data_IF_523040748372
#
_entry.id   IF_523040748372
#
_cell.length_a   1.000
_cell.length_b   1.000
_cell.length_c   1.000
_cell.angle_alpha   90.00
_cell.angle_beta   90.00
_cell.angle_gamma   90.00
#
_symmetry.space_group_name_H-M   'P 1'
#
loop_
_entity.id
_entity.type
_entity.pdbx_description
1 polymer ?
#
# COMPACT_ATOMS: atom_id res chain seq x y z
N UNK A 1 0.33 19.76 1.30
CA UNK A 1 1.34 18.50 2.13
C UNK A 1 2.15 18.68 2.20
N UNK A 2 2.29 18.86 3.43
CA UNK A 2 4.01 18.26 4.17
C UNK A 2 4.96 17.37 3.22
N UNK A 3 6.27 17.52 3.28
CA UNK A 3 6.99 16.85 2.91
C UNK A 3 6.98 15.72 3.62
N UNK A 4 7.28 14.31 2.62
CA UNK A 4 6.50 12.95 2.98
C UNK A 4 7.95 12.35 4.14
N UNK A 5 7.58 11.74 5.28
CA UNK A 5 8.36 11.29 6.32
C UNK A 5 9.47 9.79 5.59
N UNK A 6 8.29 9.27 4.69
CA UNK A 6 9.27 8.18 4.28
C UNK A 6 8.09 8.39 3.06
N UNK A 7 9.14 7.69 1.68
CA UNK A 7 8.63 7.24 0.34
C UNK A 7 9.13 6.45 -0.32
N UNK A 8 7.75 5.60 -1.02
CA UNK A 8 8.67 4.05 -2.00
C UNK A 8 7.99 4.52 -3.19
N UNK A 9 8.78 4.11 -4.24
CA UNK A 9 8.21 4.32 -5.48
C UNK A 9 8.47 2.54 -6.20
N UNK A 10 7.33 1.96 -6.81
CA UNK A 10 6.61 0.65 -7.21
C UNK A 10 6.45 0.53 -8.61
N UNK A 11 7.38 -0.72 -8.86
CA UNK A 11 7.08 -0.61 -10.63
C UNK A 11 5.79 -1.51 -10.71
N UNK A 12 4.82 -1.17 -11.22
CA UNK A 12 4.11 -2.67 -11.52
C UNK A 12 3.62 -2.59 -13.05
N UNK A 13 3.87 -3.91 -13.74
CA UNK A 13 3.99 -3.30 -14.95
C UNK A 13 4.72 -3.05 -15.68
N UNK A 14 4.71 -1.80 -16.91
CA UNK A 14 5.81 -0.31 -17.10
C UNK A 14 5.22 1.28 -15.98
N UNK A 15 4.43 0.81 -15.31
CA UNK A 15 3.44 2.08 -14.41
C UNK A 15 4.50 2.07 -13.20
N UNK A 16 5.05 3.44 -12.89
CA UNK A 16 5.20 3.70 -11.82
C UNK A 16 4.08 4.13 -10.56
N UNK A 17 3.92 3.53 -9.43
CA UNK A 17 3.09 3.84 -8.27
C UNK A 17 3.73 4.31 -7.21
N UNK A 18 3.76 5.40 -6.91
CA UNK A 18 4.39 5.93 -5.40
C UNK A 18 3.46 5.74 -4.20
N UNK A 19 4.14 5.48 -3.36
CA UNK A 19 3.80 5.11 -1.64
C UNK A 19 4.32 6.32 -0.80
N UNK A 20 3.35 7.21 -0.25
CA UNK A 20 4.25 8.66 0.35
C UNK A 20 3.53 8.11 1.80
N UNK A 21 3.96 8.17 3.09
CA UNK A 21 3.55 8.02 4.37
C UNK A 21 4.04 9.43 5.23
N UNK A 22 3.30 9.87 6.05
CA UNK A 22 3.65 11.04 6.50
C UNK A 22 4.22 10.40 8.06
N UNK A 23 4.63 11.36 9.22
CA UNK A 23 5.11 10.88 10.45
C UNK A 23 4.41 10.32 11.20
N UNK A 24 3.81 9.21 12.13
CA UNK A 24 3.10 9.54 12.60
C UNK A 24 2.78 9.91 13.87
N UNK A 25 1.46 10.48 13.82
CA UNK A 25 0.90 11.77 15.07
C UNK A 25 0.84 11.49 16.20
N UNK A 26 0.36 11.49 17.03
CA UNK A 26 -0.46 10.89 18.15
C UNK A 26 -1.98 11.52 18.18
N UNK A 27 -3.03 11.35 18.12
CA UNK A 27 -4.49 11.48 18.39
C UNK A 27 -4.99 10.81 20.04
N UNK A 28 -6.09 11.36 20.40
CA UNK A 28 -6.29 10.75 21.73
C UNK A 28 -6.24 9.57 22.93
N UNK A 29 -6.18 8.75 21.57
CA UNK A 29 -5.58 7.63 22.54
C UNK A 29 -5.07 6.51 21.30
N UNK A 30 -4.35 7.27 20.09
CA UNK A 30 -3.90 6.31 19.48
C UNK A 30 -3.26 7.35 18.50
N UNK A 31 -2.25 6.38 17.63
CA UNK A 31 -1.40 7.37 16.79
C UNK A 31 -2.00 7.10 15.15
N UNK A 32 -1.89 8.24 14.23
CA UNK A 32 -2.57 8.31 12.79
C UNK A 32 -1.16 8.54 12.20
N UNK A 33 -1.03 7.02 11.02
CA UNK A 33 -0.06 7.82 10.15
C UNK A 33 -0.90 7.91 8.64
N UNK A 34 -0.97 8.91 8.21
CA UNK A 34 -1.37 9.50 6.73
C UNK A 34 -1.09 8.91 6.28
N UNK A 35 -1.31 8.51 4.73
CA UNK A 35 -0.35 8.09 3.31
C UNK A 35 -1.09 8.09 2.58
N UNK A 36 -0.28 8.42 1.37
CA UNK A 36 -0.98 8.64 -0.37
C UNK A 36 -0.26 7.17 -1.13
N UNK A 37 -1.25 6.97 -2.07
CA UNK A 37 -0.94 6.29 -2.96
C UNK A 37 -1.06 7.11 -4.31
N UNK A 38 -0.50 7.14 -5.05
CA UNK A 38 0.11 7.84 -6.73
C UNK A 38 0.08 7.12 -7.60
N UNK A 39 -0.94 6.21 -7.97
CA UNK A 39 -1.07 5.60 -9.26
C UNK A 39 -0.71 6.67 -10.73
N UNK A 40 -0.66 5.89 -11.77
CA UNK A 40 -0.17 6.96 -12.92
C UNK A 40 -1.65 7.89 -13.24
N UNK A 41 -2.50 7.49 -13.38
CA UNK A 41 -3.82 8.14 -12.98
C UNK A 41 -4.61 8.92 -12.40
N UNK A 42 -4.05 8.39 -10.99
CA UNK A 42 -5.30 8.94 -9.83
C UNK A 42 -4.35 8.84 -8.71
N UNK A 43 -4.73 9.71 -7.82
CA UNK A 43 -4.07 9.73 -6.36
C UNK A 43 -5.19 9.28 -4.95
N UNK A 44 -4.54 8.60 -4.11
CA UNK A 44 -6.18 8.16 -3.12
C UNK A 44 -5.12 8.46 -2.30
N UNK A 45 -6.12 9.14 -0.94
CA UNK A 45 -5.18 9.61 0.53
C UNK A 45 -6.02 8.63 1.60
N UNK A 46 -5.17 8.27 2.37
CA UNK A 46 -5.56 7.37 3.68
C UNK A 46 -5.03 7.60 4.68
N UNK A 47 -5.63 7.00 5.73
CA UNK A 47 -4.69 6.69 6.80
C UNK A 47 -4.84 5.34 7.56
N UNK A 48 -3.76 4.83 8.40
CA UNK A 48 -3.59 3.67 9.16
C UNK A 48 -3.52 4.19 10.57
N UNK A 49 -4.00 3.29 11.76
CA UNK A 49 -3.78 3.60 13.11
C UNK A 49 -3.37 2.73 13.91
N UNK A 50 -2.99 2.92 15.51
CA UNK A 50 -1.96 1.86 15.85
C UNK A 50 -1.94 2.24 17.77
N UNK A 51 -1.68 1.70 18.28
CA UNK A 51 -1.16 2.28 19.77
C UNK A 51 0.24 2.83 19.74
N UNK A 52 1.08 2.78 18.95
CA UNK A 52 2.36 3.65 18.79
C UNK A 52 2.65 3.84 17.48
N UNK A 53 3.50 4.51 17.13
CA UNK A 53 3.77 5.28 15.91
C UNK A 53 4.27 4.37 15.15
N UNK A 54 4.85 3.31 15.74
CA UNK A 54 5.59 1.67 14.77
C UNK A 54 4.35 1.43 14.00
N UNK A 55 3.39 1.04 14.92
CA UNK A 55 2.15 0.33 14.55
C UNK A 55 1.40 0.90 13.58
N UNK A 56 1.05 2.51 13.73
CA UNK A 56 0.46 3.04 13.10
C UNK A 56 0.82 2.91 11.62
N UNK A 57 2.24 2.95 11.67
CA UNK A 57 3.04 3.46 10.18
C UNK A 57 2.99 1.98 9.60
N UNK A 58 3.72 0.55 10.67
CA UNK A 58 3.47 -0.93 9.83
C UNK A 58 1.80 -1.24 9.37
N UNK A 59 0.78 -0.52 9.86
CA UNK A 59 -0.60 -0.59 9.57
C UNK A 59 -0.69 -0.12 8.17
N UNK A 60 -0.42 1.43 8.01
CA UNK A 60 -0.59 2.16 7.23
C UNK A 60 0.47 1.87 5.70
N UNK A 61 1.57 0.75 6.13
CA UNK A 61 2.13 0.08 5.01
C UNK A 61 1.55 -1.12 4.60
N UNK A 62 0.78 -1.72 5.31
CA UNK A 62 0.06 -3.34 5.12
C UNK A 62 -1.06 -2.46 4.16
N UNK A 63 -1.74 -1.45 4.91
CA UNK A 63 -2.74 -1.04 4.38
C UNK A 63 -2.88 -0.46 2.54
N UNK A 64 -1.42 -0.10 2.32
CA UNK A 64 -0.69 0.18 1.22
C UNK A 64 -0.82 -0.39 0.34
N UNK A 65 -0.10 -1.25 0.65
CA UNK A 65 0.23 -2.64 -0.31
C UNK A 65 -1.27 -3.83 -0.66
N UNK A 66 -2.24 -3.65 0.22
CA UNK A 66 -3.40 -4.42 -0.23
C UNK A 66 -4.06 -3.45 -1.22
N UNK A 67 -4.50 -2.19 -0.88
CA UNK A 67 -4.91 -1.15 -1.78
C UNK A 67 -3.82 -0.90 -3.10
N UNK A 68 -2.81 -1.58 -3.20
CA UNK A 68 -2.15 -1.38 -5.10
C UNK A 68 -2.52 -3.59 -5.01
N UNK A 69 -2.66 -4.16 -4.29
CA UNK A 69 -2.67 -5.45 -4.91
C UNK A 69 -4.59 -5.37 -5.61
N UNK A 70 -5.13 -5.02 -4.48
CA UNK A 70 -6.65 -5.15 -5.19
C UNK A 70 -6.57 -3.79 -6.51
N UNK A 71 -5.63 -2.89 -7.14
CA UNK A 71 -5.98 -1.89 -7.68
C UNK A 71 -5.82 -2.33 -9.63
N UNK A 72 -6.87 -1.78 -10.15
CA UNK A 72 -7.19 -2.20 -11.28
C UNK A 72 -5.60 -2.23 -11.99
N UNK A 73 -4.64 -1.04 -12.05
CA UNK A 73 -3.28 -0.74 -12.73
C UNK A 73 -2.58 -2.49 -12.08
N UNK A 74 -2.88 -3.06 -10.77
CA UNK A 74 -2.49 -4.45 -10.79
C UNK A 74 -3.16 -5.60 -11.00
N UNK A 75 -4.47 -5.34 -11.28
CA UNK A 75 -5.06 -6.93 -11.39
C UNK A 75 -4.91 -6.72 -12.97
N UNK A 76 -4.92 -5.40 -13.75
CA UNK A 76 -5.06 -5.46 -15.14
C UNK A 76 -3.30 -6.15 -15.94
N UNK A 77 -2.18 -5.13 -15.34
CA UNK A 77 -1.25 -5.59 -15.28
C UNK A 77 -0.42 -6.79 -15.52
N UNK A 78 -1.23 -7.71 -14.04
CA UNK A 78 -0.16 -8.82 -13.59
C UNK A 78 0.88 -7.98 -12.61
N UNK A 79 0.93 -8.85 -11.56
CA UNK A 79 1.94 -8.56 -10.44
C UNK A 79 3.54 -8.94 -10.86
N UNK A 80 4.25 -7.96 -11.89
CA UNK A 80 6.14 -7.49 -11.63
C UNK A 80 6.34 -6.79 -11.22
N UNK A 81 6.92 -6.91 -9.85
CA UNK A 81 8.01 -5.76 -9.56
C UNK A 81 8.95 -6.54 -9.61
N UNK A 82 10.23 -6.37 -10.19
CA UNK A 82 11.24 -6.94 -10.36
C UNK A 82 11.02 -8.49 -10.60
N UNK A 83 10.29 -8.89 -11.08
CA UNK A 83 9.99 -10.06 -10.95
C UNK A 83 9.57 -10.70 -9.85
N UNK A 84 9.63 -10.13 -8.87
CA UNK A 84 8.63 -10.06 -7.41
C UNK A 84 7.19 -10.20 -7.49
N UNK A 85 6.54 -10.60 -6.45
CA UNK A 85 5.04 -10.25 -6.31
C UNK A 85 5.22 -9.42 -4.80
N UNK A 86 6.03 -9.45 -4.49
CA UNK A 86 6.16 -8.67 -3.15
C UNK A 86 6.67 -7.43 -3.17
N UNK A 87 5.99 -6.65 -3.28
CA UNK A 87 5.78 -5.28 -3.20
C UNK A 87 7.02 -4.77 -1.99
N UNK A 88 7.18 -5.26 -1.33
CA UNK A 88 8.65 -5.06 -0.36
C UNK A 88 7.78 -4.32 0.68
N UNK A 89 6.68 -4.20 0.67
CA UNK A 89 6.00 -3.63 1.86
C UNK A 89 5.12 -5.12 2.39
N UNK A 90 5.17 -4.35 3.86
CA UNK A 90 4.20 -6.29 5.15
C UNK A 90 3.13 -6.26 4.85
N UNK A 91 2.72 -7.55 4.58
CA UNK A 91 1.30 -7.35 4.74
C UNK A 91 0.81 -7.98 5.97
N UNK A 92 -0.41 -7.79 6.49
CA UNK A 92 -0.96 -8.38 7.41
C UNK A 92 -0.42 -9.99 8.14
N UNK A 93 -0.75 -10.28 9.06
CA UNK A 93 0.26 -11.47 9.08
C UNK A 93 -1.05 -12.70 8.89
N UNK A 94 -0.64 -14.19 8.18
CA UNK A 94 -1.76 -14.91 7.64
C UNK A 94 -2.12 -14.46 6.23
N UNK A 95 -1.59 -13.10 5.49
CA UNK A 95 -1.90 -12.45 4.12
C UNK A 95 -0.84 -13.26 3.45
N UNK A 96 -1.09 -13.75 2.02
CA UNK A 96 0.28 -13.73 1.07
C UNK A 96 -0.37 -12.98 -0.11
N UNK A 97 0.71 -12.50 -1.15
CA UNK A 97 0.07 -11.77 -2.13
C UNK A 97 -0.96 -12.47 -3.51
N UNK A 98 -0.57 -13.94 -3.33
CA UNK A 98 -1.51 -15.04 -4.21
C UNK A 98 -3.13 -14.79 -3.25
N UNK A 99 -3.11 -14.19 -1.99
CA UNK A 99 -4.49 -14.18 -1.44
C UNK A 99 -5.89 -13.31 -2.34
N UNK A 100 -4.66 -12.45 -3.09
CA UNK A 100 -5.47 -11.00 -3.68
C UNK A 100 -5.01 -11.45 -5.16
N UNK A 101 -4.89 -12.62 -5.93
CA UNK A 101 -4.89 -13.10 -7.17
C UNK A 101 -6.41 -13.80 -7.19
N UNK A 102 -7.37 -14.13 -6.38
CA UNK A 102 -8.73 -15.15 -6.56
C UNK A 102 -9.44 -14.65 -7.21
N UNK A 103 -9.87 -13.27 -7.06
CA UNK A 103 -10.84 -12.22 -7.68
C UNK A 103 -10.48 -12.00 -9.17
N UNK A 104 -9.30 -12.53 -9.77
CA UNK A 104 -9.47 -12.92 -11.75
C UNK A 104 -9.89 -13.95 -12.19
N UNK A 105 -10.29 -15.04 -11.20
CA UNK A 105 -10.53 -16.69 -11.67
C UNK A 105 -12.27 -16.76 -11.62
N UNK A 106 -12.96 -15.79 -11.12
CA UNK A 106 -14.48 -16.07 -11.30
C UNK A 106 -15.27 -15.64 -11.83
N UNK A 107 -14.42 -14.76 -13.10
CA UNK A 107 -15.36 -13.70 -13.97
C UNK A 107 -15.31 -14.32 -15.26
N UNK A 108 -14.91 -15.83 -15.44
CA UNK A 108 -14.97 -16.04 -16.72
C UNK A 108 -17.03 -17.37 -16.47
#
# INVERSE_FOLDING_TARGET
MDQPFVSRTLVVGEQEVVCQFQRPVPRDHDYRCDYQIAFPSRKRAFHGFGIDEVQALLHAMQNAHADILVSDECQNQGLMWLDMRELGLPLAGGLSTEDFLKSLRNSR
#
